data_IF_958188161806
#
_entry.id   IF_958188161806
#
_cell.length_a   1.000
_cell.length_b   1.000
_cell.length_c   1.000
_cell.angle_alpha   90.00
_cell.angle_beta   90.00
_cell.angle_gamma   90.00
#
_symmetry.space_group_name_H-M   'P 1'
#
loop_
_entity.id
_entity.type
_entity.pdbx_description
1 polymer ?
#
# COMPACT_ATOMS: atom_id res chain seq x y z
N UNK A 1 -18.14 0.00 -9.61
CA UNK A 1 -19.42 -0.65 -9.51
C UNK A 1 -19.70 -0.99 -10.95
N UNK A 2 -20.48 -1.92 -11.64
CA UNK A 2 -20.75 -2.32 -12.73
C UNK A 2 -21.94 -2.93 -12.73
N UNK A 3 -23.09 -2.37 -12.79
CA UNK A 3 -24.71 -2.85 -13.07
C UNK A 3 -24.85 -3.90 -14.79
N UNK A 4 -25.60 -5.33 -14.62
CA UNK A 4 -26.05 -5.56 -15.92
C UNK A 4 -27.69 -5.54 -15.52
N UNK A 5 -28.03 -5.70 -16.88
CA UNK A 5 -29.27 -5.56 -17.41
C UNK A 5 -30.04 -6.99 -16.27
N UNK A 6 -29.50 -7.64 -15.78
CA UNK A 6 -29.76 -8.83 -15.12
C UNK A 6 -29.14 -10.07 -15.90
N UNK A 7 -28.48 -9.80 -17.12
CA UNK A 7 -27.60 -11.18 -17.84
C UNK A 7 -26.24 -10.85 -16.96
N UNK A 8 -25.82 -12.57 -16.41
CA UNK A 8 -24.56 -12.40 -16.06
C UNK A 8 -23.58 -12.24 -16.95
N UNK A 9 -22.82 -11.53 -16.51
CA UNK A 9 -21.26 -11.12 -17.25
C UNK A 9 -20.50 -12.56 -17.61
N UNK A 10 -20.58 -12.91 -18.51
CA UNK A 10 -19.44 -13.71 -19.37
C UNK A 10 -17.93 -13.94 -18.68
N UNK A 11 -17.10 -14.75 -17.72
CA UNK A 11 -15.63 -14.27 -17.58
C UNK A 11 -15.13 -14.38 -18.68
N UNK A 12 -14.92 -15.19 -19.58
CA UNK A 12 -14.48 -15.33 -20.33
C UNK A 12 -14.01 -13.67 -21.42
N UNK A 13 -15.42 -13.13 -21.43
CA UNK A 13 -15.25 -11.96 -22.69
C UNK A 13 -14.30 -11.06 -21.42
N UNK A 14 -14.20 -11.08 -20.04
CA UNK A 14 -13.74 -9.87 -19.69
C UNK A 14 -12.18 -9.94 -20.00
N UNK A 15 -11.65 -10.85 -19.81
CA UNK A 15 -9.97 -11.74 -20.36
C UNK A 15 -9.50 -10.55 -21.89
N UNK A 16 -10.55 -10.79 -22.67
CA UNK A 16 -10.48 -10.30 -24.25
C UNK A 16 -10.49 -8.50 -23.83
N UNK A 17 -10.41 -8.18 -22.44
CA UNK A 17 -10.54 -6.64 -22.85
C UNK A 17 -9.62 -6.46 -21.64
N UNK A 18 -8.70 -7.65 -21.42
CA UNK A 18 -7.83 -7.49 -20.28
C UNK A 18 -8.03 -7.23 -19.22
N UNK A 19 -8.71 -7.55 -18.80
CA UNK A 19 -9.57 -7.64 -17.24
C UNK A 19 -9.59 -9.01 -16.32
N UNK A 20 -8.65 -9.10 -15.36
CA UNK A 20 -8.14 -9.85 -15.07
C UNK A 20 -9.64 -10.90 -14.40
N UNK A 21 -9.98 -12.21 -14.40
CA UNK A 21 -11.36 -12.57 -13.86
C UNK A 21 -10.79 -12.62 -11.99
N UNK A 22 -9.70 -12.26 -11.81
CA UNK A 22 -9.65 -12.94 -10.45
C UNK A 22 -9.75 -11.70 -9.39
N UNK A 23 -9.78 -10.45 -10.29
CA UNK A 23 -10.29 -9.28 -9.41
C UNK A 23 -11.70 -8.62 -9.63
N UNK A 24 -12.88 -9.85 -10.03
CA UNK A 24 -13.50 -9.33 -10.26
C UNK A 24 -15.00 -10.29 -9.07
N UNK A 25 -15.62 -9.42 -8.23
CA UNK A 25 -16.27 -10.16 -7.58
C UNK A 25 -17.60 -10.41 -8.11
N UNK A 26 -17.33 -11.56 -8.84
CA UNK A 26 -18.30 -12.42 -10.10
C UNK A 26 -19.86 -12.90 -9.42
N UNK A 27 -19.80 -12.95 -7.67
CA UNK A 27 -20.45 -13.49 -7.00
C UNK A 27 -22.34 -12.48 -7.30
N UNK A 28 -22.15 -11.77 -7.81
CA UNK A 28 -23.51 -10.45 -7.01
C UNK A 28 -24.22 -9.96 -8.47
N UNK A 29 -24.60 -11.08 -9.10
CA UNK A 29 -25.65 -10.27 -10.20
C UNK A 29 -26.85 -10.02 -9.71
N UNK A 30 -27.40 -8.77 -10.12
CA UNK A 30 -26.80 -7.40 -11.44
C UNK A 30 -25.36 -7.10 -11.15
N UNK A 31 -25.25 -6.84 -9.89
CA UNK A 31 -24.04 -5.64 -9.34
C UNK A 31 -22.89 -5.98 -9.08
N UNK A 32 -21.83 -5.58 -9.85
CA UNK A 32 -20.32 -6.55 -9.83
C UNK A 32 -19.24 -5.02 -9.45
N UNK A 33 -18.70 -5.45 -8.49
CA UNK A 33 -17.09 -4.77 -8.48
C UNK A 33 -16.09 -5.30 -9.06
N UNK A 34 -15.15 -4.53 -9.85
CA UNK A 34 -14.44 -4.38 -10.77
C UNK A 34 -13.21 -3.39 -10.01
N UNK A 35 -11.61 -3.67 -10.16
CA UNK A 35 -10.69 -2.66 -9.92
C UNK A 35 -10.48 -2.64 -11.12
N UNK A 36 -11.29 -1.38 -11.98
CA UNK A 36 -10.49 -0.97 -13.39
C UNK A 36 -9.87 0.39 -13.45
N UNK A 37 -8.98 0.04 -14.52
CA UNK A 37 -9.18 1.51 -15.21
C UNK A 37 -9.92 1.98 -15.71
N UNK A 38 -9.76 3.64 -15.83
CA UNK A 38 -10.86 4.49 -16.85
C UNK A 38 -10.81 3.81 -18.03
N UNK A 39 -10.06 3.27 -18.83
CA UNK A 39 -9.75 3.05 -20.08
C UNK A 39 -10.56 0.92 -19.86
N UNK A 40 -10.31 0.41 -19.15
CA UNK A 40 -10.88 -0.62 -18.56
C UNK A 40 -12.94 -0.17 -18.66
N UNK A 41 -12.99 0.19 -17.37
CA UNK A 41 -13.84 0.76 -17.41
C UNK A 41 -14.85 1.74 -18.62
N UNK A 42 -14.41 2.20 -19.30
CA UNK A 42 -14.81 2.61 -20.71
C UNK A 42 -15.14 1.66 -21.39
N UNK A 43 -13.97 0.87 -21.83
CA UNK A 43 -14.60 -0.28 -22.63
C UNK A 43 -15.98 -1.46 -22.27
N UNK A 44 -16.10 -1.22 -20.90
CA UNK A 44 -17.03 -2.38 -20.57
C UNK A 44 -18.37 -1.22 -20.34
N UNK A 45 -18.13 -0.36 -20.63
CA UNK A 45 -19.80 0.81 -21.05
C UNK A 45 -20.24 0.10 -22.61
N UNK A 46 -19.42 -0.32 -22.66
CA UNK A 46 -19.73 -0.96 -24.39
C UNK A 46 -20.37 -1.71 -24.61
N UNK A 47 -19.84 -2.90 -23.84
CA UNK A 47 -20.59 -4.49 -23.66
C UNK A 47 -22.35 -4.41 -23.21
N UNK A 48 -22.93 -5.82 -24.41
CA UNK A 48 -24.36 -5.56 -24.47
C UNK A 48 -24.58 -6.36 -22.81
N UNK A 49 -25.54 -5.27 -22.85
CA UNK A 49 -26.00 -6.10 -20.96
C UNK A 49 -25.56 -5.63 -19.82
N UNK A 50 -24.37 -4.92 -20.23
CA UNK A 50 -24.04 -3.56 -19.27
C UNK A 50 -24.97 -2.23 -18.83
N UNK A 51 -25.58 -1.86 -18.11
CA UNK A 51 -26.45 -1.00 -17.52
C UNK A 51 -25.69 0.60 -17.08
N UNK A 52 -25.35 0.11 -16.41
CA UNK A 52 -24.47 1.00 -15.68
C UNK A 52 -22.89 0.52 -15.11
N UNK A 53 -22.02 1.64 -15.15
CA UNK A 53 -20.28 1.73 -14.83
C UNK A 53 -19.68 2.75 -14.16
N UNK A 54 -20.22 2.61 -12.36
CA UNK A 54 -19.54 3.92 -12.19
C UNK A 54 -18.37 3.70 -10.96
N UNK A 55 -17.55 4.63 -11.01
CA UNK A 55 -16.31 4.97 -10.04
C UNK A 55 -17.37 4.60 -8.72
N UNK A 56 -16.59 3.01 -8.19
CA UNK A 56 -16.86 3.53 -6.69
C UNK A 56 -15.36 4.35 -5.79
N UNK A 57 -16.18 5.95 -5.79
CA UNK A 57 -15.31 6.78 -5.56
C UNK A 57 -15.54 6.31 -3.44
N UNK A 58 -14.82 5.24 -3.05
CA UNK A 58 -14.67 4.81 -1.79
C UNK A 58 -13.81 5.83 -1.11
N UNK A 59 -12.63 6.35 -1.75
CA UNK A 59 -11.67 7.04 -0.63
C UNK A 59 -11.56 8.55 -1.48
N UNK A 60 -12.09 9.86 -0.16
CA UNK A 60 -12.24 10.96 -0.72
C UNK A 60 -10.50 11.66 -0.01
N UNK A 61 -10.15 12.89 -1.38
CA UNK A 61 -9.23 13.27 -0.42
C UNK A 61 -9.27 13.87 1.01
N UNK A 62 -8.75 13.46 1.75
CA UNK A 62 -8.98 13.78 3.65
C UNK A 62 -10.05 13.07 4.12
N UNK A 63 -10.44 11.79 3.63
CA UNK A 63 -10.62 10.92 4.53
C UNK A 63 -9.87 10.34 5.18
N UNK A 64 -10.25 10.14 6.15
CA UNK A 64 -8.38 8.97 7.44
C UNK A 64 -8.90 7.80 7.50
N UNK A 65 -7.91 7.10 6.70
CA UNK A 65 -8.10 5.49 7.12
C UNK A 65 -7.11 5.37 8.35
N UNK A 66 -7.80 4.56 9.30
CA UNK A 66 -7.17 4.38 10.39
C UNK A 66 -6.34 3.25 10.69
N UNK A 67 -5.93 2.43 9.46
CA UNK A 67 -4.85 1.54 8.61
C UNK A 67 -4.01 1.67 7.98
N UNK A 68 -4.06 3.28 7.61
CA UNK A 68 -2.70 3.85 7.23
C UNK A 68 -1.85 4.60 8.38
N UNK A 69 -0.83 4.30 7.38
CA UNK A 69 0.68 5.03 8.62
C UNK A 69 0.43 6.24 8.34
N UNK A 70 0.35 7.19 9.67
CA UNK A 70 1.00 6.93 10.96
C UNK A 70 0.12 6.63 11.90
N UNK A 71 -1.69 5.96 11.07
CA UNK A 71 -2.37 5.99 11.68
C UNK A 71 -3.04 6.72 12.94
N UNK A 72 -2.84 8.55 12.68
CA UNK A 72 -3.01 9.39 13.71
C UNK A 72 -4.15 10.22 12.29
N UNK A 73 -5.09 10.91 12.87
CA UNK A 73 -6.25 11.55 12.35
C UNK A 73 -5.73 12.70 12.20
N UNK A 74 -4.64 13.18 12.05
CA UNK A 74 -3.92 14.47 12.10
C UNK A 74 -3.31 14.68 10.84
N UNK A 75 -2.90 13.40 10.10
CA UNK A 75 -2.60 12.54 9.26
C UNK A 75 -4.06 12.17 8.30
N UNK A 76 -5.06 12.85 7.57
CA UNK A 76 -6.32 12.19 6.76
C UNK A 76 -5.54 11.50 5.47
N UNK A 77 -4.99 10.41 5.86
CA UNK A 77 -4.26 9.79 4.35
C UNK A 77 -5.54 8.81 4.49
N UNK A 78 -5.64 8.13 2.94
CA UNK A 78 -5.97 7.03 2.91
C UNK A 78 -5.21 6.15 1.83
N UNK A 79 -5.39 5.33 1.57
CA UNK A 79 -4.98 4.11 0.25
C UNK A 79 -4.65 5.03 -1.19
N UNK A 80 -5.52 5.73 -1.25
CA UNK A 80 -5.42 6.78 -2.48
C UNK A 80 -4.32 8.21 -2.41
N UNK A 81 -5.11 8.90 -1.06
CA UNK A 81 -4.45 9.76 -0.87
C UNK A 81 -3.92 10.14 -0.23
N UNK A 82 -2.61 9.40 -0.23
CA UNK A 82 -1.31 9.66 1.15
C UNK A 82 -0.32 10.73 1.36
N UNK A 83 -0.18 11.20 1.92
CA UNK A 83 1.19 12.34 1.95
C UNK A 83 0.52 13.67 2.13
N UNK A 84 1.54 14.57 1.80
CA UNK A 84 3.11 14.63 1.51
C UNK A 84 3.97 13.23 2.79
N UNK A 85 4.78 13.08 2.78
CA UNK A 85 5.45 12.12 3.51
C UNK A 85 6.94 12.44 3.25
N UNK A 86 7.95 13.14 4.38
CA UNK A 86 9.22 13.38 4.20
C UNK A 86 9.48 12.05 4.62
N UNK A 87 10.62 11.37 3.75
CA UNK A 87 11.35 10.44 4.23
C UNK A 87 12.89 10.48 5.17
N UNK A 88 13.11 10.51 6.31
CA UNK A 88 14.26 10.98 6.96
C UNK A 88 15.57 10.14 6.24
N UNK A 89 16.90 11.07 6.25
CA UNK A 89 17.90 10.51 6.21
C UNK A 89 18.47 10.42 7.41
N UNK A 90 20.08 9.77 7.32
CA UNK A 90 20.66 9.34 8.63
C UNK A 90 21.75 10.93 8.26
N UNK A 91 21.57 11.29 9.76
CA UNK A 91 22.06 12.22 10.42
C UNK A 91 20.92 13.72 10.30
N UNK A 92 19.38 13.72 9.85
CA UNK A 92 18.64 14.45 9.56
C UNK A 92 18.33 14.50 11.40
N UNK A 93 17.95 16.00 11.70
CA UNK A 93 17.65 16.40 12.59
C UNK A 93 16.11 16.82 12.81
N UNK A 94 15.29 16.06 12.97
CA UNK A 94 13.85 16.90 13.00
C UNK A 94 13.20 17.09 14.71
N UNK A 95 12.48 18.36 15.04
CA UNK A 95 11.64 18.60 15.67
C UNK A 95 10.65 17.13 16.66
N UNK A 96 10.94 17.09 17.80
CA UNK A 96 9.97 16.02 18.20
C UNK A 96 8.84 16.74 19.20
N UNK A 97 7.75 16.47 18.64
CA UNK A 97 6.89 17.26 18.96
C UNK A 97 5.39 16.65 18.56
N UNK A 98 4.16 17.19 19.19
CA UNK A 98 2.86 15.81 18.85
C UNK A 98 2.76 15.85 17.24
N UNK A 99 3.35 16.37 16.33
CA UNK A 99 3.16 16.25 14.98
C UNK A 99 3.88 15.59 14.49
N UNK A 100 5.22 15.73 14.33
CA UNK A 100 6.04 14.81 13.92
C UNK A 100 6.04 13.43 14.63
N UNK A 101 6.10 12.91 15.60
CA UNK A 101 6.26 11.79 16.60
C UNK A 101 5.34 10.80 15.85
N UNK A 102 3.82 10.80 15.77
CA UNK A 102 3.49 9.67 14.92
C UNK A 102 4.15 9.35 13.90
N UNK A 103 5.07 9.76 12.56
CA UNK A 103 5.32 9.74 11.89
C UNK A 103 7.05 9.01 12.20
N UNK A 104 7.61 8.90 13.42
CA UNK A 104 8.80 8.96 13.76
C UNK A 104 9.16 8.22 14.21
N UNK A 105 8.21 7.80 15.80
CA UNK A 105 7.79 6.91 16.78
C UNK A 105 8.49 5.42 16.58
N UNK A 106 8.27 4.78 15.50
CA UNK A 106 8.46 3.24 15.09
C UNK A 106 10.01 3.29 14.76
N UNK A 107 10.60 4.66 14.13
CA UNK A 107 12.10 4.98 13.98
C UNK A 107 12.73 4.68 14.98
N UNK A 108 12.10 5.81 16.07
CA UNK A 108 12.59 5.99 16.87
C UNK A 108 13.16 4.80 18.18
N UNK A 109 11.89 4.02 18.28
CA UNK A 109 11.48 2.85 19.20
C UNK A 109 12.28 1.35 18.91
N UNK A 110 11.54 1.21 18.03
CA UNK A 110 12.18 -0.07 17.22
C UNK A 110 12.84 0.09 16.35
N UNK A 111 13.52 0.55 15.93
CA UNK A 111 14.10 0.72 14.63
C UNK A 111 15.66 0.94 15.56
N UNK A 112 15.86 1.81 15.96
CA UNK A 112 17.33 2.56 16.87
C UNK A 112 16.87 2.00 18.08
N UNK A 113 16.33 1.56 18.67
CA UNK A 113 16.28 0.55 19.74
C UNK A 113 16.21 1.54 20.67
N UNK A 114 15.60 2.96 21.10
CA UNK A 114 15.73 3.78 22.19
C UNK A 114 14.89 3.72 22.82
N UNK A 115 14.53 3.53 24.30
CA UNK A 115 13.19 3.82 25.40
C UNK A 115 12.40 5.47 24.41
N UNK A 116 11.51 5.44 24.46
CA UNK A 116 10.40 6.40 23.76
C UNK A 116 9.16 6.21 24.83
N UNK A 117 9.14 7.62 25.67
CA UNK A 117 8.16 7.94 26.83
C UNK A 117 7.46 9.46 26.47
N UNK A 118 6.36 9.54 26.53
CA UNK A 118 5.35 10.80 26.30
C UNK A 118 4.93 11.12 27.20
N UNK A 119 4.76 11.92 28.20
CA UNK A 119 4.57 12.35 29.71
C UNK A 119 3.71 13.75 29.03
N UNK A 120 2.30 13.54 29.01
CA UNK A 120 1.93 14.99 28.63
C UNK A 120 2.68 15.67 27.24
N UNK A 121 2.99 16.77 27.37
CA UNK A 121 3.58 16.98 26.00
C UNK A 121 4.83 16.94 25.69
N UNK A 122 5.84 16.88 26.95
CA UNK A 122 6.44 16.33 26.84
C UNK A 122 7.16 14.53 26.20
N UNK A 123 8.09 14.86 25.71
CA UNK A 123 8.99 13.76 24.89
C UNK A 123 9.89 13.07 25.89
N UNK A 124 10.43 12.04 26.23
CA UNK A 124 11.52 11.55 26.68
C UNK A 124 12.07 10.29 26.11
N UNK A 125 13.22 10.49 25.41
CA UNK A 125 14.19 9.17 24.94
C UNK A 125 14.86 9.17 25.96
N UNK A 126 15.37 7.65 25.84
CA UNK A 126 16.02 7.17 27.41
C UNK A 126 16.20 8.01 28.50
N UNK A 127 14.76 8.36 28.63
CA UNK A 127 15.13 8.97 29.95
C UNK A 127 15.11 10.53 30.35
N UNK A 128 15.84 11.20 28.99
CA UNK A 128 15.70 12.25 28.74
C UNK A 128 14.43 12.94 28.00
N UNK A 129 14.45 14.42 28.30
CA UNK A 129 13.39 15.02 28.21
C UNK A 129 14.01 15.45 26.40
N UNK A 130 13.79 15.23 25.01
CA UNK A 130 13.87 15.89 24.23
C UNK A 130 12.98 16.46 23.49
N UNK A 131 13.61 17.67 22.26
CA UNK A 131 12.82 18.35 21.89
C UNK A 131 12.81 18.15 20.24
N UNK A 132 14.19 17.33 19.74
CA UNK A 132 14.80 17.11 18.74
C UNK A 132 14.80 15.34 18.53
N UNK A 133 15.07 15.05 17.37
CA UNK A 133 15.57 13.78 17.13
C UNK A 133 16.39 13.63 15.88
N UNK A 134 17.75 12.93 16.38
CA UNK A 134 18.72 13.04 14.70
C UNK A 134 19.12 11.59 14.41
N UNK A 135 18.36 11.19 13.25
CA UNK A 135 18.54 9.84 12.52
C UNK A 135 19.80 9.12 12.66
N UNK A 136 19.89 7.94 12.77
CA UNK A 136 21.43 7.41 12.82
C UNK A 136 21.54 6.40 11.79
N UNK A 137 20.32 5.88 11.17
CA UNK A 137 19.89 5.72 10.07
C UNK A 137 19.41 5.74 8.48
N UNK A 138 19.31 5.53 7.12
CA UNK A 138 19.08 6.04 6.55
C UNK A 138 17.40 5.22 6.42
N UNK A 139 16.45 5.50 5.67
CA UNK A 139 15.05 5.25 5.77
C UNK A 139 14.72 4.92 4.30
N UNK A 140 13.67 4.51 3.61
CA UNK A 140 12.71 3.86 2.35
C UNK A 140 11.30 3.47 2.98
N UNK A 141 10.65 4.41 1.56
CA UNK A 141 9.35 4.27 1.66
C UNK A 141 9.33 2.99 0.52
N UNK A 142 9.01 1.92 0.44
CA UNK A 142 8.18 0.78 -0.31
C UNK A 142 6.81 0.88 -0.84
N UNK A 143 6.94 1.41 -2.20
CA UNK A 143 5.37 1.00 -2.67
C UNK A 143 5.31 -0.21 -3.89
N UNK A 144 4.14 -1.10 -3.40
CA UNK A 144 3.81 -1.83 -3.86
C UNK A 144 3.18 -1.68 -5.69
N UNK A 145 3.34 -2.51 -6.63
CA UNK A 145 3.22 -1.97 -8.11
C UNK A 145 1.62 -2.33 -8.23
N UNK A 146 0.48 -3.23 -7.34
CA UNK A 146 -1.09 -3.28 -7.44
C UNK A 146 -1.23 -2.60 -5.96
N UNK A 147 -0.95 -1.31 -6.15
CA UNK A 147 -1.79 -0.31 -4.83
C UNK A 147 -2.66 -0.97 -4.45
N UNK A 148 -3.95 -1.30 -5.06
CA UNK A 148 -4.73 -2.07 -3.91
C UNK A 148 -5.16 -3.14 -3.34
N UNK A 149 -4.16 -4.19 -3.65
CA UNK A 149 -3.28 -5.09 -2.74
C UNK A 149 -2.12 -5.46 -2.28
N UNK A 150 -1.69 -4.34 -1.85
CA UNK A 150 -0.42 -4.69 -1.19
C UNK A 150 -0.19 -3.48 -0.23
N UNK A 151 0.15 -4.52 0.74
CA UNK A 151 0.43 -3.85 2.27
C UNK A 151 1.69 -3.39 1.86
N UNK A 152 2.05 -1.81 2.10
CA UNK A 152 3.40 -1.22 1.88
C UNK A 152 3.82 -0.50 2.80
N UNK A 153 4.52 0.83 2.22
CA UNK A 153 5.06 2.01 3.70
C UNK A 153 3.74 2.44 3.65
N UNK A 154 2.89 2.47 3.22
CA UNK A 154 1.59 2.77 3.29
C UNK A 154 0.69 2.68 4.25
N UNK A 155 1.12 1.49 4.73
CA UNK A 155 0.06 0.32 5.82
C UNK A 155 1.24 0.46 7.19
N UNK A 156 2.55 0.31 7.16
CA UNK A 156 3.46 0.18 8.16
C UNK A 156 5.00 1.33 8.50
N UNK A 157 4.69 1.96 7.64
CA UNK A 157 5.54 2.89 7.32
C UNK A 157 7.22 2.86 6.84
N UNK A 158 7.71 3.55 7.54
CA UNK A 158 9.32 3.44 6.78
C UNK A 158 9.95 2.05 7.42
N UNK A 159 11.23 1.31 6.31
CA UNK A 159 12.26 0.20 5.90
C UNK A 159 13.29 0.83 6.46
N UNK A 160 14.28 0.70 7.66
CA UNK A 160 15.76 1.34 7.65
C UNK A 160 16.24 0.33 6.80
N UNK A 161 17.13 1.13 6.39
CA UNK A 161 18.59 0.61 5.54
C UNK A 161 19.13 -1.01 5.80
N UNK A 162 19.81 -1.09 7.21
CA UNK A 162 19.79 -2.31 8.03
C UNK A 162 18.47 -4.08 7.20
N UNK A 163 17.78 -3.69 7.21
CA UNK A 163 16.22 -4.40 6.91
C UNK A 163 16.57 -4.51 5.65
N UNK A 164 16.90 -3.78 4.63
CA UNK A 164 16.88 -4.10 3.10
C UNK A 164 18.59 -5.11 2.49
N UNK A 165 18.10 -6.04 2.71
CA UNK A 165 18.81 -7.14 2.13
C UNK A 165 19.16 -6.96 0.77
N UNK A 166 20.57 -6.08 0.07
CA UNK A 166 20.31 -5.89 -1.37
C UNK A 166 20.45 -6.95 -2.58
N UNK A 167 20.27 -5.84 -3.61
CA UNK A 167 19.56 -6.40 -4.71
C UNK A 167 18.43 -7.53 -5.29
N UNK A 168 17.59 -7.22 -5.82
CA UNK A 168 16.95 -8.29 -6.39
C UNK A 168 17.71 -9.04 -7.15
N UNK A 169 18.00 -9.93 -7.05
CA UNK A 169 18.28 -11.01 -7.66
C UNK A 169 17.65 -12.68 -7.68
N UNK A 170 16.54 -12.94 -7.09
CA UNK A 170 15.98 -13.92 -6.38
C UNK A 170 14.24 -13.42 -6.38
N UNK A 171 13.86 -13.99 -7.16
CA UNK A 171 12.26 -14.05 -6.84
C UNK A 171 11.87 -15.05 -5.95
N UNK A 172 12.04 -14.66 -4.70
CA UNK A 172 11.83 -15.42 -3.01
C UNK A 172 10.18 -15.79 -3.23
N UNK A 173 8.99 -15.32 -3.86
CA UNK A 173 7.89 -15.74 -3.76
C UNK A 173 7.01 -15.30 -4.96
N UNK A 174 6.36 -16.35 -5.51
CA UNK A 174 5.12 -16.50 -6.76
C UNK A 174 4.05 -17.54 -6.48
N UNK A 175 3.24 -16.86 -6.23
CA UNK A 175 1.79 -17.74 -5.43
C UNK A 175 1.38 -17.91 -6.90
N UNK A 176 0.36 -19.15 -6.80
CA UNK A 176 -0.36 -19.24 -8.00
C UNK A 176 -1.54 -19.00 -7.15
N UNK A 177 -2.29 -17.91 -7.66
CA UNK A 177 -3.27 -17.09 -7.59
C UNK A 177 -5.04 -18.13 -7.78
N UNK A 178 -4.61 -19.17 -8.76
CA UNK A 178 -6.01 -20.16 -9.18
C UNK A 178 -6.09 -21.65 -8.49
N UNK A 179 -4.47 -21.88 -7.65
CA UNK A 179 -4.65 -22.75 -7.04
C UNK A 179 -3.99 -23.45 -5.55
N UNK A 180 -4.31 -21.94 -5.19
CA UNK A 180 -3.46 -21.76 -3.66
C UNK A 180 -2.09 -22.92 -3.71
N UNK A 181 -1.32 -23.14 -4.57
CA UNK A 181 -0.22 -23.89 -4.78
C UNK A 181 1.12 -22.34 -4.93
N UNK A 182 2.32 -22.83 -4.40
CA UNK A 182 3.69 -22.34 -4.50
C UNK A 182 4.24 -22.65 -5.81
N UNK A 183 3.92 -21.83 -6.70
CA UNK A 183 4.74 -22.27 -8.32
C UNK A 183 6.41 -22.52 -8.15
N UNK A 184 6.73 -23.61 -7.60
CA UNK A 184 7.97 -23.90 -7.67
C UNK A 184 9.00 -24.01 -8.97
N UNK A 185 8.23 -24.02 -10.07
CA UNK A 185 8.90 -23.75 -11.53
C UNK A 185 9.18 -22.69 -11.51
N UNK A 186 8.80 -21.43 -11.00
CA UNK A 186 9.62 -19.98 -11.04
C UNK A 186 10.56 -19.78 -9.90
N UNK A 187 10.68 -20.05 -8.90
CA UNK A 187 11.09 -20.30 -7.69
C UNK A 187 12.78 -20.80 -8.05
N UNK A 188 13.73 -20.47 -7.69
CA UNK A 188 14.93 -19.91 -8.18
C UNK A 188 15.38 -20.22 -9.64
N UNK A 189 14.70 -19.37 -10.27
CA UNK A 189 15.51 -19.22 -11.65
C UNK A 189 16.24 -17.89 -11.83
N UNK A 190 17.45 -17.76 -11.98
CA UNK A 190 18.36 -17.11 -12.36
C UNK A 190 17.99 -16.31 -13.53
N UNK A 191 17.41 -14.75 -13.63
CA UNK A 191 17.29 -13.79 -14.24
C UNK A 191 18.64 -13.82 -14.65
N UNK A 192 19.35 -13.95 -16.04
CA UNK A 192 20.50 -13.82 -16.87
C UNK A 192 20.23 -11.87 -16.91
N UNK A 193 20.72 -11.66 -16.83
CA UNK A 193 21.02 -9.81 -17.56
C UNK A 193 22.04 -9.86 -18.22
N UNK A 194 21.32 -9.72 -19.71
CA UNK A 194 22.12 -9.13 -20.75
C UNK A 194 23.42 -7.86 -20.76
N UNK A 195 23.96 -8.49 -20.61
CA UNK A 195 25.24 -6.84 -20.94
C UNK A 195 25.14 -6.67 -22.31
#
# INVERSE_FOLDING_TARGET
>A
SVRTNGTPINPRSLGEYGIERDLADIRNNPNYTFPLTMDHAEKLRTLPGIVEVESLNIFAEGDYDPDIFPHDERYPWNLEFFGPLTVPARGETVPLNPETLPLYRRIIHAYEGNELEVRGEDIFINGEKRDSYTFQMDYYFMMGDNRHNSADSRFWGFVPDNHIIGKPRLIWLSVDKEYGGIRWNRMFRLVKANR
#
